data_IF_444129858912
#
_entry.id   IF_444129858912
#
_cell.length_a   1.000
_cell.length_b   1.000
_cell.length_c   1.000
_cell.angle_alpha   90.00
_cell.angle_beta   90.00
_cell.angle_gamma   90.00
#
_symmetry.space_group_name_H-M   'P 1'
#
loop_
_entity.id
_entity.type
_entity.pdbx_description
1 polymer ?
#
# COMPACT_ATOMS: atom_id res chain seq x y z
N UNK A 1 14.90 -35.20 -2.84
CA UNK A 1 15.98 -35.69 -1.88
C UNK A 1 17.07 -35.30 -1.85
N UNK A 2 17.50 -34.37 -0.84
CA UNK A 2 18.43 -33.88 -0.55
C UNK A 2 19.87 -35.10 -0.73
N UNK A 3 19.84 -36.06 -0.52
CA UNK A 3 21.11 -37.01 -0.16
C UNK A 3 21.17 -37.87 -2.12
N UNK A 4 20.31 -37.77 -2.40
CA UNK A 4 20.32 -38.18 -4.22
C UNK A 4 21.39 -37.04 -4.73
N UNK A 5 21.02 -35.59 -4.39
CA UNK A 5 21.82 -34.55 -5.23
C UNK A 5 23.31 -34.87 -4.48
N UNK A 6 23.46 -34.69 -3.07
CA UNK A 6 24.80 -35.20 -2.42
C UNK A 6 25.71 -35.93 -2.95
N UNK A 7 25.13 -37.39 -3.49
CA UNK A 7 25.81 -38.29 -3.92
C UNK A 7 25.94 -37.66 -5.57
N UNK A 8 24.55 -37.31 -6.51
CA UNK A 8 25.19 -37.02 -7.45
C UNK A 8 26.24 -35.72 -8.02
N UNK A 9 26.45 -35.06 -7.04
CA UNK A 9 27.14 -33.82 -7.09
C UNK A 9 28.52 -34.46 -6.91
N UNK A 10 28.69 -35.39 -5.56
CA UNK A 10 30.24 -35.71 -5.58
C UNK A 10 30.80 -36.95 -6.82
N UNK A 11 29.49 -37.22 -7.34
CA UNK A 11 30.15 -38.00 -8.78
C UNK A 11 30.88 -37.49 -9.85
N UNK A 12 30.06 -35.79 -10.21
CA UNK A 12 30.44 -35.31 -11.10
C UNK A 12 31.93 -34.12 -10.42
N UNK A 13 31.84 -34.22 -9.22
CA UNK A 13 33.03 -33.96 -8.81
C UNK A 13 34.25 -34.96 -9.38
N UNK A 14 33.99 -36.24 -9.00
CA UNK A 14 34.94 -36.62 -9.51
C UNK A 14 35.06 -37.00 -10.98
N UNK A 15 34.54 -37.21 -11.39
CA UNK A 15 34.39 -36.98 -13.23
C UNK A 15 35.03 -35.93 -13.89
N UNK A 16 34.84 -34.53 -13.43
CA UNK A 16 35.69 -33.53 -13.36
C UNK A 16 36.94 -33.60 -12.79
N UNK A 17 37.21 -34.29 -11.72
CA UNK A 17 38.89 -33.96 -11.78
C UNK A 17 39.47 -35.32 -12.29
N UNK A 18 38.98 -36.56 -12.84
CA UNK A 18 39.48 -37.45 -13.99
C UNK A 18 39.55 -36.94 -15.24
N UNK A 19 38.50 -35.58 -15.40
CA UNK A 19 38.63 -35.36 -17.13
C UNK A 19 39.72 -34.03 -17.05
N UNK A 20 39.71 -33.18 -16.31
CA UNK A 20 40.95 -32.17 -16.09
C UNK A 20 42.07 -32.97 -15.79
N UNK A 21 42.78 -33.78 -15.07
CA UNK A 21 43.41 -35.18 -14.47
C UNK A 21 44.27 -35.27 -16.45
N UNK A 22 43.28 -36.12 -17.22
CA UNK A 22 43.49 -36.46 -18.54
C UNK A 22 43.49 -35.37 -19.68
N UNK A 23 42.96 -34.53 -19.34
CA UNK A 23 43.60 -33.43 -20.21
C UNK A 23 44.73 -32.29 -20.48
N UNK A 24 45.31 -32.48 -18.73
CA UNK A 24 47.23 -31.77 -18.03
C UNK A 24 47.77 -32.86 -18.93
N UNK A 25 47.42 -34.36 -18.42
CA UNK A 25 48.23 -35.47 -19.03
C UNK A 25 48.61 -35.30 -20.50
N UNK A 26 47.52 -35.42 -21.05
CA UNK A 26 47.42 -34.90 -22.29
C UNK A 26 47.91 -34.02 -23.14
N UNK A 27 47.67 -32.74 -22.77
CA UNK A 27 48.75 -31.71 -22.80
C UNK A 27 50.16 -31.33 -22.99
N UNK A 28 50.43 -32.18 -21.53
CA UNK A 28 52.19 -32.56 -21.28
C UNK A 28 52.76 -33.44 -22.37
N UNK A 29 51.88 -34.43 -22.54
CA UNK A 29 52.03 -35.78 -24.07
C UNK A 29 52.42 -34.82 -25.11
N UNK A 30 51.44 -34.10 -25.81
CA UNK A 30 51.83 -33.03 -26.81
C UNK A 30 52.88 -32.20 -26.58
N UNK A 31 53.31 -31.64 -25.86
CA UNK A 31 54.52 -30.67 -25.84
C UNK A 31 55.90 -31.77 -26.06
N UNK A 32 55.49 -33.08 -25.29
CA UNK A 32 56.31 -33.87 -25.78
C UNK A 32 56.69 -35.03 -27.03
N UNK A 33 55.86 -34.24 -27.93
CA UNK A 33 55.57 -35.12 -28.92
C UNK A 33 54.65 -36.11 -28.92
N UNK A 34 54.17 -36.85 -28.57
CA UNK A 34 53.44 -38.44 -27.74
C UNK A 34 52.05 -37.69 -27.66
N UNK A 35 50.97 -36.68 -28.28
CA UNK A 35 50.33 -36.89 -28.14
C UNK A 35 49.16 -35.94 -29.72
N UNK A 36 48.80 -36.15 -29.89
CA UNK A 36 48.07 -35.12 -31.28
C UNK A 36 47.04 -33.91 -31.18
N UNK A 37 46.96 -32.76 -31.73
CA UNK A 37 46.16 -31.92 -31.40
C UNK A 37 44.57 -32.08 -31.40
N UNK A 38 44.50 -33.22 -32.11
CA UNK A 38 43.01 -33.99 -31.91
C UNK A 38 42.41 -34.08 -30.99
N UNK A 39 43.40 -35.22 -30.22
CA UNK A 39 43.50 -35.91 -28.65
C UNK A 39 43.12 -35.33 -27.09
N UNK A 40 44.28 -33.84 -27.85
CA UNK A 40 44.44 -32.78 -26.39
C UNK A 40 43.04 -31.98 -26.45
N UNK A 41 41.90 -31.47 -27.62
CA UNK A 41 40.63 -31.00 -28.08
C UNK A 41 39.97 -31.77 -27.38
N UNK A 42 39.94 -33.12 -28.36
CA UNK A 42 38.61 -34.12 -27.25
C UNK A 42 38.58 -34.32 -25.65
N UNK A 43 40.40 -34.06 -25.50
CA UNK A 43 39.85 -34.05 -23.64
C UNK A 43 39.64 -33.02 -23.03
N UNK A 44 40.04 -31.80 -23.82
CA UNK A 44 39.68 -30.45 -23.08
C UNK A 44 37.62 -30.47 -23.26
N UNK A 45 37.16 -30.71 -24.71
CA UNK A 45 35.96 -30.81 -24.51
C UNK A 45 35.23 -31.60 -23.90
N UNK A 46 35.84 -32.67 -23.44
CA UNK A 46 35.23 -33.81 -21.93
C UNK A 46 35.48 -33.28 -21.08
N UNK A 47 36.35 -32.47 -20.58
CA UNK A 47 36.16 -31.39 -19.26
C UNK A 47 35.64 -30.58 -18.88
N UNK A 48 35.05 -29.77 -20.10
CA UNK A 48 34.13 -28.66 -20.09
C UNK A 48 32.95 -29.45 -19.95
N UNK A 49 32.73 -30.02 -20.91
CA UNK A 49 31.19 -30.87 -20.44
C UNK A 49 30.99 -31.87 -19.18
N UNK A 50 31.91 -32.45 -18.64
CA UNK A 50 32.29 -32.58 -16.88
C UNK A 50 31.77 -31.22 -16.17
N UNK A 51 32.50 -30.08 -16.55
CA UNK A 51 32.16 -28.96 -15.50
C UNK A 51 30.85 -28.15 -15.76
N UNK A 52 30.18 -28.58 -16.73
CA UNK A 52 29.03 -28.13 -16.84
C UNK A 52 28.02 -28.85 -16.53
N UNK A 53 28.30 -30.32 -16.33
CA UNK A 53 27.46 -31.51 -15.38
C UNK A 53 27.82 -31.19 -14.00
N UNK A 54 28.85 -30.61 -13.52
CA UNK A 54 28.77 -30.82 -11.98
C UNK A 54 28.06 -29.31 -11.79
N UNK A 55 27.99 -27.76 -12.54
CA UNK A 55 27.63 -27.05 -12.18
C UNK A 55 25.99 -27.15 -12.27
N UNK A 56 25.60 -28.09 -13.14
CA UNK A 56 24.40 -28.53 -13.28
C UNK A 56 23.70 -29.33 -11.82
N UNK A 57 24.76 -30.19 -11.25
CA UNK A 57 24.64 -30.91 -9.99
C UNK A 57 24.60 -29.95 -8.88
N UNK A 58 25.78 -28.86 -8.85
CA UNK A 58 25.62 -27.70 -7.90
C UNK A 58 24.20 -26.67 -7.86
N UNK A 59 23.63 -26.58 -9.08
CA UNK A 59 22.64 -25.77 -8.78
C UNK A 59 21.13 -26.56 -8.56
N UNK A 60 21.22 -27.65 -8.50
CA UNK A 60 20.02 -28.50 -8.67
C UNK A 60 20.24 -29.03 -6.71
N UNK A 61 21.56 -29.15 -5.72
CA UNK A 61 21.49 -28.97 -4.74
C UNK A 61 21.31 -27.94 -4.26
N UNK A 62 21.40 -26.50 -4.50
CA UNK A 62 21.37 -25.28 -4.34
C UNK A 62 19.79 -25.13 -4.00
N UNK A 63 18.97 -25.90 -4.93
CA UNK A 63 17.46 -25.29 -5.02
C UNK A 63 17.05 -26.59 -4.07
N UNK A 64 17.59 -27.42 -3.44
CA UNK A 64 16.81 -28.23 -2.30
C UNK A 64 17.05 -27.33 -0.69
N UNK A 65 17.68 -25.91 -1.00
CA UNK A 65 17.62 -25.13 0.16
C UNK A 65 16.78 -24.14 -0.32
N UNK A 66 15.11 -23.96 0.08
CA UNK A 66 14.60 -22.55 -0.47
C UNK A 66 14.70 -21.68 0.77
N UNK A 67 15.40 -20.59 0.32
CA UNK A 67 15.95 -19.22 0.98
C UNK A 67 14.92 -18.27 1.03
N UNK A 68 14.17 -17.41 1.77
CA UNK A 68 13.27 -15.78 1.62
C UNK A 68 14.07 -15.42 0.66
N UNK A 69 13.50 -14.84 -0.48
CA UNK A 69 14.65 -13.56 -1.21
C UNK A 69 14.41 -12.55 -0.46
N UNK A 70 13.64 -12.14 0.85
CA UNK A 70 13.05 -10.61 1.71
C UNK A 70 13.32 -10.78 3.13
N UNK A 71 13.99 -9.86 3.92
CA UNK A 71 13.58 -9.69 5.27
C UNK A 71 12.40 -9.88 5.56
N UNK A 72 11.52 -10.30 6.26
CA UNK A 72 10.37 -10.26 6.79
C UNK A 72 9.76 -11.38 7.74
N UNK A 73 8.51 -11.39 7.83
CA UNK A 73 7.65 -12.59 8.72
C UNK A 73 7.36 -13.54 7.99
N UNK A 74 6.97 -14.78 8.57
CA UNK A 74 6.23 -16.07 7.58
C UNK A 74 5.05 -15.44 8.04
N UNK A 75 3.93 -15.22 7.25
CA UNK A 75 2.41 -15.01 7.86
C UNK A 75 2.02 -16.18 7.13
N UNK A 76 2.23 -17.21 6.67
CA UNK A 76 1.75 -18.58 5.99
C UNK A 76 2.44 -19.87 6.16
N UNK A 77 2.04 -20.68 6.36
CA UNK A 77 2.86 -22.44 5.68
C UNK A 77 2.32 -22.87 5.95
N UNK A 78 2.31 -23.83 4.39
CA UNK A 78 1.45 -24.69 3.54
C UNK A 78 2.20 -26.00 3.35
N UNK A 79 3.23 -26.21 4.13
CA UNK A 79 4.14 -27.63 4.21
C UNK A 79 4.42 -27.87 5.34
N UNK A 80 4.35 -29.43 5.67
CA UNK A 80 4.93 -30.35 6.98
C UNK A 80 6.23 -30.68 6.90
N UNK A 81 6.74 -31.29 7.67
CA UNK A 81 8.08 -32.21 8.06
C UNK A 81 7.50 -33.49 7.21
N UNK A 82 8.10 -33.76 6.40
CA UNK A 82 7.58 -35.34 5.68
C UNK A 82 6.95 -35.10 4.30
N UNK A 83 6.22 -33.97 3.53
CA UNK A 83 5.68 -33.66 2.44
C UNK A 83 6.04 -34.05 1.72
N UNK A 84 5.74 -34.34 0.68
CA UNK A 84 6.24 -34.12 -0.93
C UNK A 84 5.84 -33.10 -1.33
N UNK A 85 6.75 -32.39 -1.72
CA UNK A 85 6.61 -31.25 -2.50
C UNK A 85 7.11 -30.89 -4.25
N UNK A 86 5.99 -30.51 -4.80
CA UNK A 86 6.23 -30.17 -6.34
C UNK A 86 6.55 -28.33 -6.94
N UNK A 87 7.36 -28.43 -7.50
CA UNK A 87 7.57 -27.26 -8.43
C UNK A 87 6.59 -26.55 -8.51
N UNK A 88 6.43 -25.17 -8.48
CA UNK A 88 5.00 -24.29 -7.96
C UNK A 88 4.27 -24.15 -6.91
N UNK A 89 4.25 -24.80 -5.73
CA UNK A 89 3.77 -25.22 -4.90
C UNK A 89 4.08 -24.02 -4.19
N UNK A 90 2.76 -23.37 -3.46
CA UNK A 90 3.52 -22.47 -2.18
C UNK A 90 3.89 -23.40 -1.07
N UNK A 91 4.95 -23.12 -0.52
CA UNK A 91 5.67 -23.59 0.48
C UNK A 91 5.24 -22.63 2.06
N UNK A 92 5.63 -21.23 1.89
CA UNK A 92 5.31 -19.75 3.00
C UNK A 92 4.81 -18.92 2.46
N UNK A 93 5.01 -18.25 3.00
CA UNK A 93 4.33 -16.47 2.58
C UNK A 93 5.02 -15.91 3.46
N UNK A 94 5.74 -15.22 2.63
CA UNK A 94 6.60 -13.64 3.58
C UNK A 94 6.30 -12.41 3.53
N UNK A 95 6.22 -11.81 4.51
CA UNK A 95 5.60 -10.78 4.38
C UNK A 95 6.50 -9.39 5.13
N UNK A 96 6.84 -8.36 4.60
CA UNK A 96 7.87 -7.36 4.81
C UNK A 96 6.82 -6.45 5.75
N UNK A 97 7.01 -6.31 7.13
CA UNK A 97 6.43 -5.84 8.19
C UNK A 97 7.17 -4.21 8.12
N UNK A 98 8.10 -3.82 7.82
CA UNK A 98 8.67 -2.70 7.56
C UNK A 98 7.77 -1.57 6.93
N UNK A 99 7.64 -1.97 5.29
CA UNK A 99 6.75 -0.99 4.40
C UNK A 99 5.22 -1.81 4.22
N UNK A 100 4.67 -1.39 5.52
CA UNK A 100 3.26 -1.81 5.35
C UNK A 100 2.25 -0.43 4.64
N UNK A 101 1.52 -0.75 3.58
CA UNK A 101 0.96 0.37 3.00
C UNK A 101 -0.50 -0.20 3.34
N UNK A 102 -1.71 0.99 3.36
CA UNK A 102 -3.15 1.02 3.90
C UNK A 102 -3.78 0.87 2.44
N UNK A 103 -4.61 0.33 2.12
CA UNK A 103 -5.12 -0.07 0.86
C UNK A 103 -6.45 0.70 1.15
N UNK A 104 -7.07 1.66 0.85
CA UNK A 104 -8.45 2.74 1.14
C UNK A 104 -9.28 2.21 -0.31
N UNK A 105 -10.36 1.42 -0.51
CA UNK A 105 -11.55 1.47 -1.40
C UNK A 105 -12.51 3.04 -1.26
N UNK A 106 -12.71 3.19 -2.55
CA UNK A 106 -13.14 4.83 -2.67
C UNK A 106 -13.90 5.31 -3.74
N UNK A 107 -15.34 5.51 -3.65
CA UNK A 107 -16.07 5.39 -4.50
C UNK A 107 -15.93 6.86 -5.69
N UNK A 108 -15.82 6.39 -6.83
CA UNK A 108 -15.91 6.88 -7.85
C UNK A 108 -16.50 8.36 -7.52
N UNK A 109 -17.28 8.82 -7.17
CA UNK A 109 -17.62 10.51 -6.55
C UNK A 109 -17.00 10.44 -5.48
N UNK A 110 -15.73 10.23 -4.44
CA UNK A 110 -15.11 11.28 -3.81
C UNK A 110 -13.52 10.96 -4.69
N UNK A 111 -13.33 9.74 -5.37
CA UNK A 111 -11.92 10.01 -5.85
C UNK A 111 -11.69 11.30 -6.48
N UNK A 112 -12.69 11.79 -7.09
CA UNK A 112 -12.21 13.22 -7.41
C UNK A 112 -11.81 14.41 -6.96
N UNK A 113 -12.16 14.20 -5.55
CA UNK A 113 -11.46 14.92 -4.46
C UNK A 113 -10.41 14.47 -3.74
N UNK A 114 -9.57 13.19 -4.41
CA UNK A 114 -8.49 12.63 -3.76
C UNK A 114 -7.13 13.32 -4.94
N UNK A 115 -5.95 13.68 -4.03
CA UNK A 115 -5.00 13.69 -5.16
C UNK A 115 -3.74 13.59 -3.82
N UNK A 116 -2.58 12.73 -4.72
CA UNK A 116 -1.36 12.52 -4.41
C UNK A 116 -1.13 13.73 -3.36
N UNK A 117 -0.44 13.23 -2.43
CA UNK A 117 0.11 13.88 -1.29
C UNK A 117 -0.15 14.83 -0.26
N UNK A 118 -2.23 14.45 -0.15
CA UNK A 118 -3.26 14.95 0.66
C UNK A 118 -2.92 14.08 2.24
N UNK A 119 -3.24 15.14 3.31
CA UNK A 119 -2.86 14.76 4.87
C UNK A 119 -3.89 13.44 4.85
N UNK A 120 -3.54 13.07 5.66
CA UNK A 120 -4.47 11.73 5.82
C UNK A 120 -4.38 10.87 7.64
N UNK A 121 -5.25 10.54 7.94
CA UNK A 121 -5.14 9.92 9.40
C UNK A 121 -5.22 8.44 9.50
N UNK A 122 -4.95 7.34 10.08
CA UNK A 122 -5.33 5.99 9.83
C UNK A 122 -5.22 5.65 11.28
N UNK A 123 -6.64 4.89 11.36
CA UNK A 123 -6.37 4.13 13.01
C UNK A 123 -5.56 2.98 13.19
N UNK A 124 -4.85 2.95 14.19
CA UNK A 124 -4.08 1.85 14.38
C UNK A 124 -4.44 1.15 15.65
N UNK A 125 -4.09 -0.07 16.16
CA UNK A 125 -3.74 -0.21 18.04
C UNK A 125 -3.64 0.70 18.92
N UNK A 126 -2.49 1.59 18.54
CA UNK A 126 -1.58 2.22 19.22
C UNK A 126 -2.63 3.71 19.18
N UNK A 127 -3.65 3.81 18.92
CA UNK A 127 -4.56 5.21 18.38
C UNK A 127 -4.08 5.41 16.49
N UNK A 128 -4.69 6.62 16.61
CA UNK A 128 -4.77 7.27 14.92
C UNK A 128 -2.75 7.76 14.73
N UNK A 129 -2.91 6.97 13.90
CA UNK A 129 -1.09 8.14 12.94
C UNK A 129 -1.12 8.55 11.68
N UNK A 130 -0.64 9.64 11.59
CA UNK A 130 -0.21 10.57 10.33
C UNK A 130 0.09 9.77 9.38
N UNK A 131 -0.52 9.87 8.22
CA UNK A 131 -0.54 9.48 6.77
C UNK A 131 -0.58 10.12 5.86
N UNK A 132 -0.40 9.71 4.68
CA UNK A 132 -0.76 11.02 2.99
C UNK A 132 -1.27 9.60 2.37
N UNK A 133 -1.55 10.32 0.97
CA UNK A 133 -2.00 9.38 -0.22
C UNK A 133 -0.94 9.05 -0.93
N UNK A 134 0.04 7.82 -0.92
CA UNK A 134 1.26 7.74 -1.51
C UNK A 134 0.72 7.82 -3.15
N UNK A 135 -0.17 7.24 -3.37
CA UNK A 135 -1.19 6.81 -4.71
C UNK A 135 -2.46 6.96 -5.29
N UNK A 136 -3.01 7.33 -6.41
CA UNK A 136 -4.68 6.25 -6.21
C UNK A 136 -4.26 5.61 -7.48
N UNK A 137 -5.35 4.38 -7.49
CA UNK A 137 -5.12 3.58 -8.47
C UNK A 137 -5.97 4.26 -9.76
N UNK A 138 -5.39 4.17 -11.17
CA UNK A 138 -6.55 5.16 -12.26
C UNK A 138 -7.33 4.19 -12.55
N UNK A 139 -8.15 2.91 -12.18
CA UNK A 139 -8.51 1.82 -12.36
C UNK A 139 -9.42 1.28 -11.36
N UNK A 140 -10.89 1.55 -11.31
CA UNK A 140 -12.14 0.83 -11.02
C UNK A 140 -11.65 -0.77 -10.99
N UNK A 141 -12.15 -0.95 -9.50
CA UNK A 141 -12.07 -2.49 -9.50
C UNK A 141 -13.47 -3.05 -9.89
N UNK A 142 -13.21 -4.01 -11.00
CA UNK A 142 -14.72 -4.78 -11.97
C UNK A 142 -15.73 -4.97 -11.73
N UNK A 143 -15.63 -5.52 -10.17
CA UNK A 143 -16.25 -6.50 -9.28
C UNK A 143 -16.81 -5.36 -8.34
N UNK A 144 -16.51 -4.47 -7.78
CA UNK A 144 -16.77 -3.83 -6.47
C UNK A 144 -17.22 -2.17 -7.01
N UNK A 145 -16.53 -1.80 -8.67
CA UNK A 145 -16.68 -0.36 -8.54
C UNK A 145 -16.08 0.61 -8.07
N UNK A 146 -15.48 0.60 -6.88
CA UNK A 146 -14.20 1.13 -6.38
C UNK A 146 -12.90 1.57 -7.23
N UNK A 147 -12.13 2.55 -6.59
CA UNK A 147 -10.86 3.05 -6.64
C UNK A 147 -10.13 2.66 -5.88
N UNK A 148 -8.98 2.64 -5.71
CA UNK A 148 -8.29 1.68 -4.55
C UNK A 148 -7.07 2.64 -4.55
N UNK A 149 -7.23 3.71 -3.08
CA UNK A 149 -6.33 4.61 -2.99
C UNK A 149 -5.35 4.09 -1.98
N UNK A 150 -3.83 4.14 -1.97
CA UNK A 150 -2.92 3.96 -1.62
C UNK A 150 -2.25 5.03 -0.41
N UNK A 151 -2.82 4.30 0.54
CA UNK A 151 -2.11 5.62 2.30
C UNK A 151 -0.47 5.05 2.83
N UNK A 152 0.43 6.31 2.56
CA UNK A 152 1.98 5.79 3.15
C UNK A 152 1.83 5.59 4.81
N UNK A 153 1.85 4.60 5.28
CA UNK A 153 2.11 4.34 6.99
C UNK A 153 3.15 4.28 7.58
N UNK A 154 3.49 5.36 8.42
CA UNK A 154 5.27 4.81 9.41
C UNK A 154 5.29 3.50 9.80
N UNK A 155 6.27 2.79 9.64
CA UNK A 155 6.84 2.00 9.80
C UNK A 155 7.13 1.69 11.37
N UNK A 156 6.32 0.09 12.06
CA UNK A 156 6.22 0.04 13.42
C UNK A 156 5.06 0.62 14.17
N UNK A 157 3.91 1.19 13.13
CA UNK A 157 2.61 1.44 13.32
C UNK A 157 2.18 0.34 14.31
N UNK A 158 2.36 -0.73 14.09
CA UNK A 158 1.75 -2.24 14.85
C UNK A 158 0.28 -2.51 13.96
N UNK A 159 0.11 -2.23 12.75
CA UNK A 159 -0.75 -3.05 11.61
C UNK A 159 0.02 -4.02 11.27
N UNK A 160 -0.73 -4.85 10.70
CA UNK A 160 -0.50 -6.16 10.10
C UNK A 160 -1.19 -6.20 8.53
N UNK A 161 -0.44 -7.18 7.62
CA UNK A 161 -1.09 -7.53 6.48
C UNK A 161 -2.28 -8.36 6.66
N UNK A 162 -3.63 -7.66 5.90
CA UNK A 162 -4.96 -8.23 5.91
C UNK A 162 -5.78 -7.41 6.85
N UNK A 163 -5.05 -7.27 7.76
CA UNK A 163 -5.87 -6.15 8.66
C UNK A 163 -6.91 -5.11 8.26
N UNK A 164 -8.23 -5.68 8.87
CA UNK A 164 -9.30 -4.02 8.25
C UNK A 164 -8.31 -2.80 9.04
N UNK A 165 -8.46 -1.66 8.34
CA UNK A 165 -8.79 -0.64 8.94
C UNK A 165 -9.40 0.51 8.71
N UNK A 166 -9.70 1.73 9.08
CA UNK A 166 -10.26 2.88 9.42
C UNK A 166 -9.32 4.02 9.30
N UNK A 167 -9.51 4.74 7.95
CA UNK A 167 -8.74 5.62 7.51
C UNK A 167 -9.90 7.06 7.44
N UNK A 168 -9.11 7.75 7.52
CA UNK A 168 -9.85 9.65 7.08
C UNK A 168 -8.29 10.43 6.49
N UNK A 169 -9.55 11.27 5.22
CA UNK A 169 -8.23 11.81 4.43
C UNK A 169 -9.05 12.76 4.76
N UNK A 170 -7.92 14.05 4.79
CA UNK A 170 -8.55 15.55 4.92
C UNK A 170 -9.11 16.20 3.89
N UNK A 171 -10.03 16.64 3.62
CA UNK A 171 -10.73 17.89 2.37
C UNK A 171 -9.85 18.96 2.71
N UNK A 172 -8.91 19.40 2.15
CA UNK A 172 -8.27 20.72 2.13
C UNK A 172 -9.79 21.89 2.10
N UNK A 173 -10.45 21.43 1.37
CA UNK A 173 -11.50 22.69 1.29
C UNK A 173 -12.05 23.21 2.07
N UNK A 174 -11.99 22.19 3.49
CA UNK A 174 -12.80 21.90 4.57
C UNK A 174 -12.05 23.36 6.12
N UNK A 175 -10.92 23.53 5.62
CA UNK A 175 -10.00 24.08 6.49
C UNK A 175 -10.20 25.19 6.74
N UNK A 176 -10.08 25.98 5.90
CA UNK A 176 -10.69 26.97 5.77
C UNK A 176 -12.29 27.69 5.32
N UNK A 177 -13.15 26.79 5.49
CA UNK A 177 -14.42 26.75 5.48
C UNK A 177 -15.43 27.19 6.38
N UNK A 178 -16.19 27.83 6.06
CA UNK A 178 -17.15 28.67 7.63
C UNK A 178 -18.05 27.23 7.45
N UNK A 179 -18.14 26.96 8.21
CA UNK A 179 -19.13 25.72 8.82
C UNK A 179 -20.10 26.07 9.97
N UNK A 180 -21.23 26.25 9.75
CA UNK A 180 -22.61 26.40 10.71
C UNK A 180 -23.49 25.48 10.87
N UNK A 181 -23.99 25.15 12.31
CA UNK A 181 -24.99 24.30 12.77
C UNK A 181 -26.32 24.26 11.37
N UNK A 182 -26.67 23.15 11.23
CA UNK A 182 -27.67 22.80 10.00
C UNK A 182 -29.19 23.70 10.72
N UNK A 183 -29.46 23.72 11.87
CA UNK A 183 -30.33 23.97 12.65
C UNK A 183 -30.18 26.11 12.49
N UNK A 184 -29.05 26.73 11.66
CA UNK A 184 -29.06 27.88 11.76
C UNK A 184 -30.21 28.65 10.44
N UNK A 185 -29.80 26.88 9.52
CA UNK A 185 -30.36 27.53 8.16
C UNK A 185 -31.85 27.89 8.15
N UNK A 186 -32.23 28.87 7.38
CA UNK A 186 -33.83 29.20 7.69
C UNK A 186 -33.93 28.71 5.64
N UNK A 187 -35.07 27.71 5.39
CA UNK A 187 -35.93 27.76 3.90
C UNK A 187 -36.96 28.89 3.84
N UNK A 188 -36.63 30.05 2.86
CA UNK A 188 -37.70 30.73 2.93
C UNK A 188 -38.65 30.64 1.42
N UNK A 189 -39.98 30.62 1.32
CA UNK A 189 -40.46 30.25 -0.07
C UNK A 189 -39.87 28.96 -0.86
N UNK A 190 -39.35 28.29 0.17
CA UNK A 190 -39.00 26.97 -0.78
C UNK A 190 -38.23 27.27 -1.82
N UNK A 191 -37.22 28.28 -1.89
CA UNK A 191 -36.07 28.54 -2.95
C UNK A 191 -34.43 29.26 -1.99
N UNK A 192 -34.98 30.15 -1.21
CA UNK A 192 -33.91 30.78 -0.70
C UNK A 192 -33.90 29.92 0.55
N UNK A 193 -32.03 30.33 0.97
CA UNK A 193 -31.82 29.41 2.04
C UNK A 193 -31.22 31.04 3.03
N UNK A 194 -31.57 31.04 4.18
CA UNK A 194 -31.29 32.47 4.77
C UNK A 194 -30.12 31.73 6.03
N UNK A 195 -29.53 32.92 6.55
CA UNK A 195 -29.35 32.76 7.94
C UNK A 195 -29.39 34.04 9.02
N UNK A 196 -29.66 34.09 10.26
CA UNK A 196 -29.90 35.59 10.51
C UNK A 196 -28.32 35.61 11.36
N UNK A 197 -27.82 36.46 11.05
CA UNK A 197 -26.41 37.13 11.31
C UNK A 197 -26.86 38.25 12.61
N UNK A 198 -26.22 38.04 13.55
CA UNK A 198 -26.16 39.59 14.58
C UNK A 198 -25.04 40.56 15.02
N UNK A 199 -25.63 41.20 14.71
CA UNK A 199 -24.64 42.61 14.19
C UNK A 199 -25.45 43.48 15.29
N UNK A 200 -24.33 44.16 16.47
CA UNK A 200 -25.01 45.17 17.33
C UNK A 200 -26.34 45.03 17.80
N UNK A 201 -26.93 43.90 18.43
CA UNK A 201 -28.12 43.24 19.06
C UNK A 201 -29.26 43.06 18.19
N UNK A 202 -28.99 42.94 16.18
CA UNK A 202 -29.90 43.10 15.94
C UNK A 202 -29.70 41.17 14.72
N UNK A 203 -30.74 41.35 14.44
CA UNK A 203 -30.38 39.92 13.35
C UNK A 203 -30.74 40.21 12.07
N UNK A 204 -29.32 40.63 11.11
CA UNK A 204 -30.03 40.88 9.97
C UNK A 204 -30.22 39.74 9.40
N UNK A 205 -31.04 39.62 7.98
CA UNK A 205 -31.50 38.12 7.47
C UNK A 205 -30.49 38.15 6.27
N UNK A 206 -30.20 37.03 6.05
CA UNK A 206 -29.13 37.01 4.89
C UNK A 206 -28.89 35.93 4.56
N UNK A 207 -29.45 36.15 2.90
CA UNK A 207 -29.20 34.82 2.22
C UNK A 207 -27.66 34.42 1.88
N UNK A 208 -27.63 33.34 1.83
CA UNK A 208 -26.61 32.14 2.06
C UNK A 208 -26.11 31.07 0.86
N UNK A 209 -25.39 30.62 0.21
CA UNK A 209 -25.64 29.96 -0.46
C UNK A 209 -24.14 29.17 0.29
N UNK A 210 -24.83 27.25 0.39
CA UNK A 210 -24.36 26.16 1.09
C UNK A 210 -23.77 25.36 0.22
N UNK A 211 -22.40 24.70 1.02
CA UNK A 211 -22.05 23.64 0.43
C UNK A 211 -22.72 21.77 0.60
N UNK A 212 -21.27 21.50 1.31
CA UNK A 212 -21.90 19.81 2.06
C UNK A 212 -22.24 20.03 3.01
N UNK A 213 -23.01 18.48 3.60
CA UNK A 213 -23.41 19.24 4.73
C UNK A 213 -22.48 17.97 5.73
N UNK A 214 -21.86 17.96 6.93
CA UNK A 214 -21.19 17.59 7.63
C UNK A 214 -21.83 17.10 9.11
N UNK A 215 -22.10 15.67 9.48
CA UNK A 215 -22.01 15.60 10.97
C UNK A 215 -22.87 16.67 11.73
N UNK A 216 -23.96 17.16 11.54
CA UNK A 216 -25.29 17.91 12.05
C UNK A 216 -24.18 19.74 11.46
N UNK A 217 -23.71 19.93 10.89
CA UNK A 217 -23.25 21.56 10.67
C UNK A 217 -23.37 20.93 9.13
N UNK A 218 -23.50 22.51 8.39
CA UNK A 218 -23.30 22.96 6.83
C UNK A 218 -22.34 23.95 6.60
N UNK A 219 -21.40 23.32 5.09
CA UNK A 219 -20.35 24.33 4.65
C UNK A 219 -21.24 25.38 3.84
N UNK A 220 -20.74 26.98 4.32
CA UNK A 220 -21.32 28.04 3.89
C UNK A 220 -20.03 28.70 2.94
N UNK A 221 -20.94 28.58 1.21
CA UNK A 221 -19.76 28.97 0.38
C UNK A 221 -19.28 30.20 0.29
N UNK A 222 -21.11 31.22 0.40
CA UNK A 222 -21.27 32.92 0.62
C UNK A 222 -22.02 33.46 1.18
N UNK A 223 -22.09 34.59 2.05
CA UNK A 223 -23.15 35.26 2.66
C UNK A 223 -23.08 34.96 4.36
N UNK A 224 -21.84 34.39 4.88
CA UNK A 224 -21.61 34.62 6.29
C UNK A 224 -19.74 34.90 6.33
N UNK A 225 -19.28 35.58 6.73
CA UNK A 225 -17.67 35.86 7.10
C UNK A 225 -17.40 35.18 8.39
N UNK A 226 -16.07 35.07 8.75
CA UNK A 226 -15.32 34.61 9.71
C UNK A 226 -15.39 35.35 11.01
N UNK A 227 -16.25 35.10 11.90
CA UNK A 227 -16.05 35.45 13.47
C UNK A 227 -17.95 36.10 13.36
N UNK A 228 -18.59 36.06 12.70
CA UNK A 228 -19.80 36.91 12.67
C UNK A 228 -20.46 35.68 13.26
N UNK A 229 -21.62 36.18 14.23
CA UNK A 229 -22.19 35.22 15.15
C UNK A 229 -23.74 34.74 14.35
N UNK A 230 -24.02 33.84 13.90
CA UNK A 230 -25.07 33.22 13.32
C UNK A 230 -26.68 32.63 14.52
N UNK A 231 -27.65 32.78 14.42
CA UNK A 231 -28.37 32.28 15.40
C UNK A 231 -29.20 31.15 15.22
N UNK A 232 -29.03 30.03 16.05
CA UNK A 232 -29.06 28.43 16.04
C UNK A 232 -30.33 28.08 16.41
N UNK A 233 -30.67 29.02 17.45
CA UNK A 233 -32.24 28.46 18.15
C UNK A 233 -32.71 29.78 18.26
N UNK A 234 -34.31 29.16 17.62
CA UNK A 234 -35.51 30.50 17.64
C UNK A 234 -35.55 31.17 16.42
N UNK A 235 -34.70 30.92 15.45
CA UNK A 235 -34.48 31.16 13.74
C UNK A 235 -36.20 31.15 13.12
N UNK A 236 -36.83 30.10 13.58
CA UNK A 236 -37.82 30.26 13.08
C UNK A 236 -39.12 31.09 13.24
N UNK A 237 -38.89 31.90 14.61
CA UNK A 237 -39.77 32.93 15.35
C UNK A 237 -39.04 34.31 14.72
N UNK A 238 -38.09 34.48 13.84
CA UNK A 238 -37.28 35.92 13.74
C UNK A 238 -38.00 36.73 12.54
N UNK A 239 -37.79 37.96 12.64
CA UNK A 239 -38.15 38.52 11.43
C UNK A 239 -37.28 39.50 11.04
N UNK A 240 -36.88 39.88 10.10
CA UNK A 240 -35.82 40.75 9.83
C UNK A 240 -35.96 41.94 10.71
N UNK A 241 -34.25 42.35 10.57
CA UNK A 241 -34.30 43.37 12.05
C UNK A 241 -35.17 43.36 13.15
N UNK A 242 -34.93 42.17 13.83
CA UNK A 242 -35.69 41.66 15.16
C UNK A 242 -34.59 42.51 16.25
N UNK A 243 -34.69 42.53 17.66
CA UNK A 243 -34.14 42.92 18.31
C UNK A 243 -34.05 41.42 19.00
N UNK A 244 -32.60 41.11 19.17
CA UNK A 244 -32.26 39.84 19.94
C UNK A 244 -30.97 40.29 21.16
N UNK A 245 -31.29 39.42 21.87
CA UNK A 245 -30.43 38.83 23.02
C UNK A 245 -29.50 37.94 23.11
N UNK A 246 -27.98 37.70 22.79
CA UNK A 246 -27.68 36.44 22.61
C UNK A 246 -27.57 35.82 23.79
N UNK A 247 -28.01 34.39 23.76
CA UNK A 247 -27.44 33.95 24.82
C UNK A 247 -26.41 32.78 24.33
N UNK A 248 -25.36 32.64 24.62
CA UNK A 248 -24.42 31.69 24.34
C UNK A 248 -24.72 30.44 24.91
N UNK A 249 -24.59 29.54 23.57
CA UNK A 249 -25.12 27.76 24.08
C UNK A 249 -23.82 27.57 24.14
N UNK A 250 -23.58 26.60 25.45
CA UNK A 250 -22.54 26.69 26.29
C UNK A 250 -21.59 25.28 25.59
#
# INVERSE_FOLDING_TARGET
DTRVARQRLAAQKASVTEKQGRYRRLLALQAAGGASAQEVEAALSDAESALAALTDAQMSLSRMTITAPLGGVVTGRFVETGDLVSPGRILFTVSDLDAIEAVLDVSPKDIFKMVKGMPARVQTPNGWVKAAIKRIEPTADPLTGLFSVVLSVPAGSGLSPGQALEAQVQDEDIADAIVIPYEALKQIGGERTVVYVVAEGVAEERDVITGGSYGGAVRVLSGVEPGERVVVKGSDRMFPNARVWVQEDK
#
